data_IF_477875667221
#
_entry.id   IF_477875667221
#
_cell.length_a   1.000
_cell.length_b   1.000
_cell.length_c   1.000
_cell.angle_alpha   90.00
_cell.angle_beta   90.00
_cell.angle_gamma   90.00
#
_symmetry.space_group_name_H-M   'P 1'
#
loop_
_entity.id
_entity.type
_entity.pdbx_description
1 polymer ?
#
# COMPACT_ATOMS: atom_id res chain seq x y z
N UNK A 1 40.65 -37.68 52.15
CA UNK A 1 39.44 -38.36 51.45
C UNK A 1 38.91 -37.43 49.95
N UNK A 2 39.20 -37.52 48.99
CA UNK A 2 38.66 -37.08 47.93
C UNK A 2 37.34 -37.58 46.87
N UNK A 3 36.26 -36.53 47.24
CA UNK A 3 35.18 -36.77 46.24
C UNK A 3 35.60 -37.30 45.09
N UNK A 4 35.32 -38.20 43.92
CA UNK A 4 35.15 -38.34 42.83
C UNK A 4 33.70 -37.75 42.03
N UNK A 5 33.87 -36.57 40.86
CA UNK A 5 33.34 -35.44 40.30
C UNK A 5 32.43 -37.41 39.41
N UNK A 6 31.34 -36.54 39.20
CA UNK A 6 30.25 -37.43 38.21
C UNK A 6 30.55 -37.43 36.99
N UNK A 7 30.38 -38.35 36.14
CA UNK A 7 30.06 -38.28 34.95
C UNK A 7 28.89 -37.49 34.27
N UNK A 8 27.67 -36.79 34.36
CA UNK A 8 26.87 -36.50 33.86
C UNK A 8 27.03 -34.96 33.35
N UNK A 9 27.99 -34.35 33.49
CA UNK A 9 27.87 -33.07 32.62
C UNK A 9 28.95 -33.15 31.69
N UNK A 10 29.75 -34.29 31.57
CA UNK A 10 30.60 -33.92 29.98
C UNK A 10 29.92 -34.49 28.78
N UNK A 11 28.52 -34.72 28.79
CA UNK A 11 27.20 -35.48 27.57
C UNK A 11 27.01 -34.32 27.28
N UNK A 12 25.94 -33.44 28.57
CA UNK A 12 24.95 -32.38 28.05
C UNK A 12 26.36 -31.33 27.16
N UNK A 13 27.66 -30.95 27.49
CA UNK A 13 27.94 -30.05 26.62
C UNK A 13 28.72 -30.73 25.00
N UNK A 14 28.43 -32.09 25.14
CA UNK A 14 28.83 -32.48 23.46
C UNK A 14 27.73 -32.69 22.55
N UNK A 15 26.43 -32.74 23.68
CA UNK A 15 24.72 -32.85 22.61
C UNK A 15 24.74 -31.32 22.31
N UNK A 16 24.96 -30.02 22.87
CA UNK A 16 24.46 -29.18 22.67
C UNK A 16 25.81 -28.41 21.54
N UNK A 17 27.08 -29.06 21.27
CA UNK A 17 27.89 -28.74 20.67
C UNK A 17 27.27 -29.20 19.45
N UNK A 18 26.95 -30.47 19.17
CA UNK A 18 26.24 -31.17 17.98
C UNK A 18 24.88 -31.10 17.52
N UNK A 19 24.49 -30.14 18.41
CA UNK A 19 23.02 -29.74 18.23
C UNK A 19 23.18 -28.14 17.06
N UNK A 20 24.48 -27.22 17.58
CA UNK A 20 24.82 -26.12 17.04
C UNK A 20 25.41 -26.55 15.82
N UNK A 21 26.22 -27.84 15.15
CA UNK A 21 26.52 -27.90 13.99
C UNK A 21 26.00 -28.72 13.24
N UNK A 22 24.58 -29.03 13.94
CA UNK A 22 23.26 -29.52 12.76
C UNK A 22 22.54 -28.30 12.57
N UNK A 23 22.37 -27.05 13.35
CA UNK A 23 22.01 -25.88 12.82
C UNK A 23 22.19 -25.22 11.54
N UNK A 24 23.80 -25.14 11.59
CA UNK A 24 24.59 -24.82 10.57
C UNK A 24 24.36 -25.57 9.56
N UNK A 25 24.42 -26.61 9.39
CA UNK A 25 24.58 -27.26 8.43
C UNK A 25 22.78 -27.21 7.61
N UNK A 26 22.05 -27.23 8.30
CA UNK A 26 20.81 -27.03 7.67
C UNK A 26 20.42 -25.65 7.35
N UNK A 27 20.96 -24.71 7.72
CA UNK A 27 21.13 -23.60 7.02
C UNK A 27 21.83 -22.99 6.21
N UNK A 28 23.31 -24.02 5.94
CA UNK A 28 23.88 -23.52 4.73
C UNK A 28 23.18 -24.66 3.64
N UNK A 29 22.20 -25.79 3.82
CA UNK A 29 21.71 -26.16 2.86
C UNK A 29 20.49 -25.84 1.99
N UNK A 30 19.68 -24.73 2.92
CA UNK A 30 18.71 -23.65 2.86
C UNK A 30 19.03 -22.79 1.70
N UNK A 31 20.29 -22.17 2.06
CA UNK A 31 21.03 -21.30 1.60
C UNK A 31 21.47 -21.70 -0.23
N UNK A 32 21.77 -22.65 -0.28
CA UNK A 32 22.43 -23.63 -1.52
C UNK A 32 20.83 -23.41 -2.63
N UNK A 33 19.63 -24.26 -1.87
CA UNK A 33 18.90 -24.56 -2.33
C UNK A 33 17.89 -22.90 -2.98
N UNK A 34 17.70 -21.78 -2.40
CA UNK A 34 17.60 -21.09 -2.89
C UNK A 34 18.51 -20.53 -3.89
N UNK A 35 19.63 -20.60 -3.51
CA UNK A 35 20.65 -19.95 -4.96
C UNK A 35 20.32 -20.73 -6.33
N UNK A 36 20.36 -22.43 -5.82
CA UNK A 36 19.50 -23.03 -7.00
C UNK A 36 18.23 -22.69 -8.05
N UNK A 37 17.07 -22.15 -6.83
CA UNK A 37 16.32 -21.76 -7.40
C UNK A 37 16.27 -20.49 -8.04
N UNK A 38 17.17 -19.77 -7.62
CA UNK A 38 17.28 -18.30 -7.94
C UNK A 38 18.20 -18.60 -9.67
N UNK A 39 18.44 -19.20 -9.91
CA UNK A 39 19.50 -19.51 -11.11
C UNK A 39 18.33 -20.24 -12.21
N UNK A 40 17.09 -20.74 -11.36
CA UNK A 40 16.67 -22.03 -12.77
C UNK A 40 16.12 -20.53 -13.38
N UNK A 41 16.19 -21.12 -14.77
CA UNK A 41 15.52 -20.15 -16.15
C UNK A 41 14.17 -20.30 -15.82
N UNK A 42 14.07 -18.39 -15.56
CA UNK A 42 12.78 -18.35 -16.29
C UNK A 42 12.09 -18.95 -16.97
N UNK A 43 10.25 -19.21 -16.91
CA UNK A 43 10.08 -20.23 -18.31
C UNK A 43 10.01 -19.39 -19.46
N UNK A 44 10.70 -19.43 -20.21
CA UNK A 44 9.87 -18.45 -21.42
C UNK A 44 8.97 -19.00 -21.97
N UNK A 45 8.29 -17.33 -21.76
CA UNK A 45 6.79 -17.55 -22.74
C UNK A 45 6.62 -18.56 -23.89
N UNK A 46 6.27 -19.62 -23.57
CA UNK A 46 5.55 -19.90 -24.70
C UNK A 46 4.44 -19.33 -25.37
N UNK A 47 4.93 -18.57 -26.40
CA UNK A 47 3.87 -18.23 -27.47
C UNK A 47 3.20 -19.51 -27.85
N UNK A 48 1.97 -19.64 -27.41
CA UNK A 48 1.32 -20.78 -28.29
C UNK A 48 0.50 -19.76 -28.84
N UNK A 49 0.78 -19.98 -30.48
CA UNK A 49 0.07 -19.71 -31.14
C UNK A 49 -0.62 -21.17 -31.84
N UNK A 50 -1.68 -21.04 -31.27
CA UNK A 50 -2.89 -21.33 -31.01
C UNK A 50 -3.97 -21.07 -31.87
N UNK A 51 -3.52 -21.23 -33.23
CA UNK A 51 -4.71 -20.84 -34.36
C UNK A 51 -4.74 -22.04 -35.52
N UNK A 52 -5.28 -22.93 -35.60
CA UNK A 52 -7.01 -22.81 -35.92
C UNK A 52 -7.48 -24.32 -35.41
N UNK A 53 -8.78 -24.39 -35.49
CA UNK A 53 -9.59 -25.35 -35.72
C UNK A 53 -10.03 -26.46 -34.58
N UNK A 54 -10.17 -25.91 -32.95
CA UNK A 54 -10.86 -26.76 -32.28
C UNK A 54 -11.74 -25.19 -31.03
N UNK A 55 -12.21 -24.58 -31.13
CA UNK A 55 -12.89 -23.37 -30.85
C UNK A 55 -14.69 -22.92 -31.47
N UNK A 56 -15.20 -24.07 -32.59
CA UNK A 56 -16.04 -23.50 -33.46
C UNK A 56 -17.44 -23.56 -32.53
N UNK A 57 -17.14 -25.31 -32.33
CA UNK A 57 -18.46 -25.72 -31.04
C UNK A 57 -18.63 -25.85 -29.97
N UNK A 58 -17.69 -25.38 -29.11
CA UNK A 58 -17.69 -24.72 -27.46
C UNK A 58 -17.90 -23.57 -27.37
N UNK A 59 -17.61 -22.41 -28.12
CA UNK A 59 -18.05 -21.42 -28.34
C UNK A 59 -19.49 -20.83 -28.24
N UNK A 60 -20.34 -21.77 -29.03
CA UNK A 60 -21.90 -21.36 -29.20
C UNK A 60 -22.62 -21.76 -27.87
N UNK A 61 -22.16 -22.83 -27.04
CA UNK A 61 -22.53 -23.37 -26.14
C UNK A 61 -22.46 -22.84 -24.64
N UNK A 62 -21.17 -21.61 -24.86
CA UNK A 62 -21.05 -21.03 -23.44
C UNK A 62 -21.92 -19.54 -23.56
N UNK A 63 -22.61 -19.12 -24.65
CA UNK A 63 -22.93 -18.31 -24.93
C UNK A 63 -25.14 -17.74 -24.67
N UNK A 64 -25.24 -19.18 -24.35
CA UNK A 64 -26.51 -19.56 -24.51
C UNK A 64 -27.28 -19.14 -22.78
N UNK A 65 -26.52 -19.05 -21.70
CA UNK A 65 -27.30 -19.22 -20.41
C UNK A 65 -26.29 -18.13 -19.43
N UNK A 66 -26.78 -17.08 -19.55
CA UNK A 66 -26.32 -15.67 -18.24
C UNK A 66 -27.32 -14.76 -18.74
N UNK A 67 -28.72 -14.59 -19.20
CA UNK A 67 -29.42 -13.26 -19.22
C UNK A 67 -29.38 -13.02 -17.09
N UNK A 68 -28.38 -12.58 -16.86
CA UNK A 68 -27.77 -11.97 -15.69
C UNK A 68 -29.40 -11.01 -15.22
N UNK A 69 -30.01 -10.70 -14.65
CA UNK A 69 -31.61 -10.18 -14.49
C UNK A 69 -30.46 -8.78 -14.22
N UNK A 70 -31.15 -8.15 -15.32
CA UNK A 70 -30.52 -6.60 -15.86
C UNK A 70 -31.07 -5.54 -14.58
N UNK A 71 -30.13 -5.52 -13.38
CA UNK A 71 -30.23 -4.50 -12.04
C UNK A 71 -30.78 -3.16 -13.15
N UNK A 72 -32.22 -2.71 -12.41
CA UNK A 72 -33.11 -1.52 -13.08
C UNK A 72 -32.24 -0.15 -12.44
N UNK A 73 -32.19 -0.44 -10.62
CA UNK A 73 -32.46 0.56 -9.58
C UNK A 73 -31.33 0.14 -8.93
N UNK A 74 -30.52 1.00 -8.53
CA UNK A 74 -29.38 1.17 -7.62
C UNK A 74 -29.49 2.02 -6.98
N UNK A 75 -29.08 1.53 -5.53
CA UNK A 75 -28.86 2.54 -4.25
C UNK A 75 -27.63 3.94 -3.95
N UNK A 76 -27.64 5.09 -3.90
CA UNK A 76 -26.73 5.58 -3.48
C UNK A 76 -26.29 6.15 -2.20
N UNK A 77 -25.13 5.40 -1.78
CA UNK A 77 -24.06 6.01 -0.70
C UNK A 77 -24.58 7.45 0.19
N UNK A 78 -24.03 8.18 -0.89
CA UNK A 78 -24.67 9.79 -0.39
C UNK A 78 -25.80 10.49 -0.21
N UNK A 79 -26.88 9.89 -1.16
CA UNK A 79 -28.77 10.54 -1.13
C UNK A 79 -29.30 9.80 -0.40
N UNK A 80 -28.72 8.45 -0.04
CA UNK A 80 -29.57 6.97 0.15
C UNK A 80 -31.21 6.96 -0.97
N UNK A 81 -30.74 7.10 -2.11
CA UNK A 81 -32.07 7.42 -3.17
C UNK A 81 -31.57 5.85 -3.73
N UNK A 82 -32.65 5.35 -3.91
CA UNK A 82 -32.41 4.46 -6.00
C UNK A 82 -32.62 5.10 -6.68
N UNK A 83 -31.78 5.13 -7.34
CA UNK A 83 -32.03 5.46 -9.12
C UNK A 83 -31.62 4.40 -9.94
N UNK A 84 -32.06 4.86 -11.17
CA UNK A 84 -31.53 4.29 -12.32
C UNK A 84 -30.35 4.07 -12.42
N UNK A 85 -29.49 2.71 -13.27
CA UNK A 85 -28.64 2.41 -13.60
C UNK A 85 -27.78 3.95 -14.38
N UNK A 86 -28.12 4.21 -15.53
CA UNK A 86 -27.77 5.01 -16.01
C UNK A 86 -27.57 6.65 -15.40
N UNK A 87 -28.21 6.76 -14.19
CA UNK A 87 -27.30 7.79 -12.92
C UNK A 87 -26.19 7.81 -12.72
N UNK A 88 -25.49 6.32 -12.83
CA UNK A 88 -24.32 5.89 -12.29
C UNK A 88 -23.20 5.76 -13.12
N UNK A 89 -21.97 6.10 -13.10
CA UNK A 89 -21.09 5.61 -13.85
C UNK A 89 -20.61 3.91 -14.50
N UNK A 90 -20.62 4.24 -15.39
CA UNK A 90 -20.51 2.53 -16.01
C UNK A 90 -19.83 1.35 -15.18
N UNK A 91 -18.29 2.38 -14.86
CA UNK A 91 -17.40 1.55 -14.03
C UNK A 91 -17.97 1.06 -12.76
N UNK A 92 -18.81 1.98 -12.08
CA UNK A 92 -19.67 1.90 -10.56
C UNK A 92 -20.79 0.78 -10.85
N UNK A 93 -21.43 1.03 -12.42
CA UNK A 93 -22.47 -0.24 -12.89
C UNK A 93 -21.49 -1.74 -13.16
N UNK A 94 -20.69 -2.05 -13.83
CA UNK A 94 -19.79 -3.19 -13.60
C UNK A 94 -19.63 -4.00 -12.25
N UNK A 95 -18.99 -2.89 -11.26
CA UNK A 95 -18.30 -3.20 -10.20
C UNK A 95 -19.88 -3.56 -9.01
N UNK A 96 -20.96 -3.41 -9.39
CA UNK A 96 -21.94 -3.57 -8.53
C UNK A 96 -22.53 -4.96 -9.75
N UNK A 97 -22.84 -4.88 -10.52
CA UNK A 97 -23.50 -5.80 -11.49
C UNK A 97 -22.78 -7.27 -11.81
N UNK A 98 -20.97 -7.34 -11.85
CA UNK A 98 -19.85 -8.06 -11.55
C UNK A 98 -19.36 -8.72 -10.53
N UNK A 99 -19.92 -9.88 -10.10
CA UNK A 99 -19.54 -10.90 -9.21
C UNK A 99 -19.53 -12.63 -9.66
N UNK A 100 -18.06 -12.92 -9.76
CA UNK A 100 -18.21 -14.16 -10.76
C UNK A 100 -18.64 -15.16 -9.81
N UNK A 101 -18.40 -14.98 -8.19
CA UNK A 101 -18.50 -15.92 -7.07
C UNK A 101 -20.00 -15.53 -5.84
N UNK A 102 -20.64 -14.54 -6.40
CA UNK A 102 -21.60 -14.21 -5.52
C UNK A 102 -22.86 -15.11 -6.34
N UNK A 103 -23.76 -15.73 -4.96
CA UNK A 103 -25.05 -16.87 -5.92
C UNK A 103 -25.73 -15.68 -6.23
N UNK A 104 -26.30 -15.67 -7.02
CA UNK A 104 -27.91 -14.82 -8.20
C UNK A 104 -28.67 -13.97 -6.88
N UNK A 105 -28.60 -14.31 -6.01
CA UNK A 105 -30.31 -14.22 -5.07
C UNK A 105 -29.65 -13.24 -3.67
N UNK A 106 -28.62 -13.68 -3.55
CA UNK A 106 -28.25 -12.14 -2.73
C UNK A 106 -26.56 -11.80 -2.44
N UNK A 107 -26.33 -10.80 -2.67
CA UNK A 107 -25.99 -8.92 -2.25
C UNK A 107 -26.35 -8.00 -1.92
N UNK A 108 -27.30 -7.49 -1.53
CA UNK A 108 -27.81 -6.11 -1.16
C UNK A 108 -26.22 -5.63 -0.19
N UNK A 109 -25.65 -6.48 0.10
CA UNK A 109 -24.56 -5.66 1.28
C UNK A 109 -23.55 -5.15 0.25
N UNK A 110 -23.17 -5.28 -0.77
CA UNK A 110 -22.33 -5.02 -1.87
C UNK A 110 -22.42 -3.64 -2.70
N UNK A 111 -24.26 -3.46 -2.82
CA UNK A 111 -24.63 -2.46 -3.46
C UNK A 111 -24.37 -0.87 -2.51
N UNK A 112 -23.95 -1.57 -1.11
CA UNK A 112 -23.68 -0.67 -0.05
C UNK A 112 -22.24 0.52 -0.72
N UNK A 113 -21.69 0.59 -1.78
CA UNK A 113 -20.56 1.63 -1.88
C UNK A 113 -20.70 2.19 -3.22
N UNK A 114 -21.51 2.51 -3.76
CA UNK A 114 -21.74 3.44 -5.47
C UNK A 114 -22.50 4.32 -4.84
N UNK A 115 -22.20 5.64 -5.62
CA UNK A 115 -22.63 6.88 -5.44
C UNK A 115 -22.90 7.33 -6.51
N UNK A 116 -24.19 8.10 -6.92
CA UNK A 116 -25.06 8.72 -8.33
C UNK A 116 -23.66 9.67 -8.98
N UNK A 117 -23.89 9.87 -10.01
CA UNK A 117 -23.15 10.72 -11.07
C UNK A 117 -23.69 12.15 -10.14
N UNK A 118 -24.33 12.54 -10.02
CA UNK A 118 -24.71 13.62 -9.05
C UNK A 118 -23.91 14.12 -8.05
N UNK A 119 -23.83 12.70 -6.90
CA UNK A 119 -22.96 13.12 -5.50
C UNK A 119 -21.86 13.04 -5.85
N UNK A 120 -21.02 12.27 -6.80
CA UNK A 120 -19.91 12.47 -7.33
C UNK A 120 -19.26 13.43 -7.93
N UNK A 121 -20.34 14.29 -8.60
CA UNK A 121 -19.89 15.31 -9.32
C UNK A 121 -19.36 16.59 -8.29
N UNK A 122 -20.51 16.43 -7.01
CA UNK A 122 -20.68 17.30 -6.02
C UNK A 122 -19.33 17.24 -5.30
N UNK A 123 -18.62 16.90 -5.42
CA UNK A 123 -17.31 16.66 -4.48
C UNK A 123 -16.27 17.97 -4.91
N UNK A 124 -15.57 18.53 -4.03
CA UNK A 124 -15.31 19.70 -4.34
C UNK A 124 -13.84 19.88 -4.85
N UNK A 125 -14.13 19.81 -6.05
CA UNK A 125 -12.98 20.25 -7.15
C UNK A 125 -11.81 21.26 -6.94
N UNK A 126 -11.94 22.30 -6.32
CA UNK A 126 -11.06 23.28 -5.89
C UNK A 126 -11.35 23.44 -3.87
N UNK A 127 -10.11 24.37 -4.16
CA UNK A 127 -10.25 24.72 -2.56
C UNK A 127 -9.23 26.48 -2.66
N UNK A 128 -9.11 26.95 -1.64
CA UNK A 128 -9.38 28.39 -1.48
C UNK A 128 -8.14 28.53 -0.05
N UNK A 129 -6.80 29.06 -1.02
CA UNK A 129 -5.47 29.10 0.19
C UNK A 129 -5.99 30.00 0.93
N UNK A 130 -5.90 29.90 2.59
CA UNK A 130 -6.11 30.97 3.71
C UNK A 130 -5.12 31.78 3.65
N UNK A 131 -3.65 31.37 2.95
CA UNK A 131 -2.68 32.67 3.15
C UNK A 131 -2.48 33.27 1.78
N UNK A 132 -2.78 32.79 0.85
CA UNK A 132 -2.66 34.24 -0.61
C UNK A 132 -4.32 34.14 -1.22
N UNK A 133 -5.37 33.71 -0.86
CA UNK A 133 -6.88 33.92 -0.92
C UNK A 133 -7.27 33.68 -2.18
N UNK A 134 -6.18 32.63 -2.82
CA UNK A 134 -6.97 31.94 -4.18
C UNK A 134 -7.37 30.91 -4.40
N UNK A 135 -8.32 30.97 -5.08
CA UNK A 135 -8.61 29.34 -5.27
C UNK A 135 -8.50 28.59 -6.36
N UNK A 136 -7.12 27.00 -5.95
CA UNK A 136 -6.83 26.78 -6.98
C UNK A 136 -7.74 25.01 -6.88
N UNK A 137 -6.78 23.81 -7.72
CA UNK A 137 -7.07 22.84 -7.76
C UNK A 137 -6.96 22.00 -6.47
N UNK A 138 -7.55 21.09 -6.21
CA UNK A 138 -6.90 19.87 -4.96
C UNK A 138 -5.52 19.44 -5.12
N UNK A 139 -4.95 19.62 -6.20
CA UNK A 139 -3.78 18.85 -6.62
C UNK A 139 -2.58 20.05 -6.00
N UNK A 140 -3.32 21.44 -5.92
CA UNK A 140 -2.13 22.06 -5.73
C UNK A 140 -2.10 22.11 -3.58
N UNK A 141 -3.16 21.36 -2.91
CA UNK A 141 -3.09 21.38 -1.82
C UNK A 141 -2.90 19.90 -0.96
N UNK A 142 -2.11 19.46 -0.05
CA UNK A 142 -1.74 18.20 0.42
C UNK A 142 -3.20 17.24 0.82
N UNK A 143 -2.95 16.05 0.86
CA UNK A 143 -4.14 15.32 1.18
C UNK A 143 -4.73 15.48 2.70
N UNK A 144 -3.79 15.81 3.55
CA UNK A 144 -4.10 16.49 4.87
C UNK A 144 -5.29 17.51 5.04
N UNK A 145 -4.95 18.57 4.38
CA UNK A 145 -5.70 20.38 3.86
C UNK A 145 -6.85 20.12 3.34
N UNK A 146 -7.20 18.78 2.30
CA UNK A 146 -8.59 18.44 1.76
C UNK A 146 -9.55 18.24 2.24
N UNK A 147 -9.18 17.86 3.78
CA UNK A 147 -10.31 17.37 4.92
C UNK A 147 -10.75 18.73 5.72
N UNK A 148 -9.72 19.29 6.06
CA UNK A 148 -9.63 20.45 6.97
C UNK A 148 -9.51 21.64 5.83
N UNK A 149 -10.32 22.53 5.11
CA UNK A 149 -10.81 23.55 4.33
C UNK A 149 -10.42 24.92 4.64
N UNK A 150 -10.92 25.37 5.88
CA UNK A 150 -11.05 26.78 6.29
C UNK A 150 -9.44 26.51 6.66
N UNK A 151 -8.40 26.09 6.80
CA UNK A 151 -6.90 26.63 6.96
C UNK A 151 -6.06 26.14 6.14
N UNK A 152 -6.91 25.56 4.76
CA UNK A 152 -5.67 25.21 3.88
C UNK A 152 -4.75 26.16 3.89
N UNK A 153 -3.38 25.75 2.81
CA UNK A 153 -2.77 26.67 2.61
C UNK A 153 -1.64 25.61 1.53
N UNK A 154 -1.86 26.54 -0.08
CA UNK A 154 -1.09 25.83 -1.22
C UNK A 154 0.03 25.44 -1.12
N UNK A 155 0.52 24.38 -1.65
CA UNK A 155 1.85 24.27 -1.60
C UNK A 155 2.57 24.95 -1.94
N UNK A 156 2.69 26.09 -2.76
CA UNK A 156 3.22 27.23 -3.15
C UNK A 156 3.80 28.33 -1.51
N UNK A 157 2.33 28.32 -1.07
CA UNK A 157 2.81 28.84 0.48
C UNK A 157 3.08 28.59 1.18
N UNK A 158 2.80 27.25 1.80
CA UNK A 158 4.02 25.75 2.27
C UNK A 158 5.69 25.69 1.85
N UNK A 159 5.88 25.98 0.80
CA UNK A 159 7.09 26.05 0.24
C UNK A 159 7.65 27.20 0.28
N UNK A 160 6.95 28.69 0.35
CA UNK A 160 7.57 29.93 0.41
C UNK A 160 7.93 29.97 2.54
N UNK A 161 7.15 29.77 3.03
CA UNK A 161 7.36 29.82 4.39
C UNK A 161 8.41 28.81 4.97
N UNK A 162 8.63 27.65 3.84
CA UNK A 162 9.82 26.71 4.81
C UNK A 162 11.31 27.22 4.35
N UNK A 163 11.02 28.16 3.34
CA UNK A 163 12.39 28.82 2.79
C UNK A 163 12.62 30.13 3.21
N UNK A 164 11.61 30.63 4.10
CA UNK A 164 11.82 32.03 4.61
C UNK A 164 12.36 31.54 5.86
N UNK A 165 11.66 30.28 6.76
CA UNK A 165 12.03 30.06 7.82
C UNK A 165 13.85 29.42 8.44
N UNK A 166 14.47 28.56 7.08
CA UNK A 166 15.75 28.15 7.14
C UNK A 166 16.59 28.93 6.96
N UNK A 167 16.35 30.12 6.42
CA UNK A 167 17.29 31.75 6.06
C UNK A 167 17.13 32.26 7.33
N UNK A 168 16.77 32.52 9.01
CA UNK A 168 16.32 32.95 10.17
C UNK A 168 17.36 32.51 10.84
N UNK A 169 18.65 31.16 10.49
CA UNK A 169 19.52 30.72 11.14
C UNK A 169 20.99 31.35 10.84
N UNK A 170 20.81 32.46 11.75
CA UNK A 170 22.37 33.68 11.90
C UNK A 170 23.16 32.73 12.09
N UNK A 171 24.43 32.53 11.54
CA UNK A 171 25.86 32.05 11.33
C UNK A 171 26.66 32.35 13.23
N UNK A 172 26.71 31.58 13.74
CA UNK A 172 27.37 31.94 15.16
C UNK A 172 28.79 32.57 14.36
N UNK A 173 28.77 33.82 14.65
CA UNK A 173 30.30 35.05 15.13
C UNK A 173 30.95 34.38 15.81
N UNK A 174 31.73 33.30 15.67
CA UNK A 174 32.77 32.85 16.66
C UNK A 174 34.01 33.81 16.43
N UNK A 175 33.56 34.93 17.54
CA UNK A 175 34.86 35.94 17.48
C UNK A 175 35.89 35.12 18.39
N UNK A 176 37.23 34.58 18.02
CA UNK A 176 38.24 34.06 18.40
C UNK A 176 38.93 35.09 19.57
N UNK A 177 38.48 34.42 20.91
CA UNK A 177 39.42 35.62 22.03
C UNK A 177 40.03 34.50 22.93
N UNK A 178 41.27 34.61 23.61
CA UNK A 178 41.88 33.79 24.16
C UNK A 178 41.40 33.17 25.65
N UNK A 179 41.50 31.68 26.32
CA UNK A 179 42.15 31.52 27.51
C UNK A 179 42.37 29.87 26.78
N UNK A 180 44.00 30.15 27.58
CA UNK A 180 44.61 28.65 27.41
C UNK A 180 44.48 28.28 29.16
N UNK A 181 43.22 27.81 29.78
CA UNK A 181 43.78 27.65 31.53
C UNK A 181 43.64 25.63 31.41
N UNK A 182 45.29 25.68 31.40
CA UNK A 182 46.00 24.78 32.57
C UNK A 182 44.83 23.71 33.45
N UNK A 183 44.87 22.38 32.82
CA UNK A 183 44.55 21.27 33.84
C UNK A 183 45.47 20.23 34.47
N UNK A 184 46.96 20.69 34.35
CA UNK A 184 47.85 20.02 35.03
C UNK A 184 47.73 20.20 36.40
N UNK A 185 46.75 20.12 37.47
CA UNK A 185 47.20 20.25 38.77
C UNK A 185 46.70 19.63 39.75
N UNK A 186 45.99 18.64 39.05
CA UNK A 186 45.57 17.30 40.16
C UNK A 186 45.23 16.09 39.76
N UNK A 187 46.63 15.63 39.73
CA UNK A 187 46.73 13.59 40.21
C UNK A 187 47.86 13.68 40.71
#
# INVERSE_FOLDING_TARGET
>A
MYKQPQPRQASYYQEKQYGKQKEYQYQYQYHQQEHENRRAPQPRHIRFDMHTNYNKLYAEACFMKLERPRIKLLKCVFCKEEKQVKEFSEMQIAKATYNLYAPSVVTEYRLKYISCLKCTDTQRKTLTCWKCTKMKSLDQFSRMQRRNNERARCLQCMKKRNDEDVNDSEPEYSSEDDSLDNWDDYL
#
